data_IF_583767507608
#
_entry.id   IF_583767507608
#
_cell.length_a   1.000
_cell.length_b   1.000
_cell.length_c   1.000
_cell.angle_alpha   90.00
_cell.angle_beta   90.00
_cell.angle_gamma   90.00
#
_symmetry.space_group_name_H-M   'P 1'
#
loop_
_entity.id
_entity.type
_entity.pdbx_description
1 polymer ?
#
# COMPACT_ATOMS: atom_id res chain seq x y z
N UNK A 1 31.14 -35.70 51.59
CA UNK A 1 31.76 -34.50 50.87
C UNK A 1 31.85 -34.22 49.97
N UNK A 2 30.82 -33.42 49.52
CA UNK A 2 30.16 -33.06 47.95
C UNK A 2 31.01 -31.95 47.22
N UNK A 3 31.60 -32.24 46.21
CA UNK A 3 32.86 -31.57 45.61
C UNK A 3 32.45 -29.89 45.11
N UNK A 4 33.09 -29.60 45.91
CA UNK A 4 32.76 -27.66 45.37
C UNK A 4 32.60 -27.93 43.65
N UNK A 5 31.56 -27.32 43.15
CA UNK A 5 32.01 -26.81 41.54
C UNK A 5 33.00 -25.81 41.93
N UNK A 6 34.38 -26.44 40.49
CA UNK A 6 35.45 -25.63 40.18
C UNK A 6 34.71 -24.19 39.95
N UNK A 7 35.32 -22.68 40.58
CA UNK A 7 34.92 -21.46 40.09
C UNK A 7 35.01 -21.49 38.06
N UNK A 8 36.02 -22.51 37.46
CA UNK A 8 36.20 -22.84 36.20
C UNK A 8 34.98 -22.94 35.47
N UNK A 9 34.61 -24.13 35.88
CA UNK A 9 33.19 -24.81 35.39
C UNK A 9 31.56 -23.81 35.59
N UNK A 10 31.88 -22.82 36.80
CA UNK A 10 30.84 -21.61 36.92
C UNK A 10 30.85 -21.11 35.78
N UNK A 11 32.35 -20.64 35.48
CA UNK A 11 32.16 -19.45 34.09
C UNK A 11 31.81 -19.85 33.00
N UNK A 12 32.28 -20.71 32.59
CA UNK A 12 31.85 -21.68 31.37
C UNK A 12 30.32 -21.67 30.78
N UNK A 13 29.65 -22.21 32.05
CA UNK A 13 27.95 -22.49 32.06
C UNK A 13 27.58 -21.21 32.16
N UNK A 14 28.21 -20.17 32.29
CA UNK A 14 27.29 -18.39 32.67
C UNK A 14 27.70 -18.02 31.01
N UNK A 15 29.00 -18.02 30.74
CA UNK A 15 29.27 -18.08 28.85
C UNK A 15 28.52 -19.30 28.13
N UNK A 16 28.09 -19.31 28.27
CA UNK A 16 27.50 -20.78 27.54
C UNK A 16 26.23 -20.02 27.40
N UNK A 17 25.55 -19.69 28.42
CA UNK A 17 23.78 -19.60 28.91
C UNK A 17 23.93 -18.09 28.15
N UNK A 18 25.10 -17.12 28.58
CA UNK A 18 25.49 -15.67 27.68
C UNK A 18 25.43 -16.08 25.93
N UNK A 19 25.85 -16.70 25.85
CA UNK A 19 26.01 -16.96 24.09
C UNK A 19 24.65 -17.70 23.47
N UNK A 20 24.17 -18.67 24.85
CA UNK A 20 22.83 -19.08 24.20
C UNK A 20 21.78 -17.59 23.74
N UNK A 21 21.77 -16.77 25.17
CA UNK A 21 21.17 -15.57 25.25
C UNK A 21 21.11 -14.94 24.06
N UNK A 22 22.24 -14.43 23.46
CA UNK A 22 23.01 -13.78 22.71
C UNK A 22 22.55 -14.61 21.16
N UNK A 23 22.09 -15.63 20.96
CA UNK A 23 22.14 -16.16 19.89
C UNK A 23 20.14 -15.67 19.65
N UNK A 24 19.31 -15.78 20.98
CA UNK A 24 18.40 -15.50 20.77
C UNK A 24 17.31 -13.72 19.79
N UNK A 25 18.69 -13.19 19.60
CA UNK A 25 18.87 -11.45 19.50
C UNK A 25 18.35 -11.10 17.83
N UNK A 26 18.40 -11.99 17.10
CA UNK A 26 19.26 -11.90 15.71
C UNK A 26 18.49 -12.60 14.83
N UNK A 27 17.35 -11.70 14.96
CA UNK A 27 16.17 -12.83 14.12
C UNK A 27 16.36 -11.64 12.46
N UNK A 28 16.59 -11.77 11.85
CA UNK A 28 16.67 -10.85 10.79
C UNK A 28 15.05 -10.71 9.91
N UNK A 29 14.44 -9.64 9.53
CA UNK A 29 13.40 -8.83 9.85
C UNK A 29 12.57 -10.05 8.70
N UNK A 30 11.15 -10.17 8.96
CA UNK A 30 10.14 -10.91 8.34
C UNK A 30 10.52 -10.18 6.66
N UNK A 31 10.61 -10.99 5.36
CA UNK A 31 10.70 -10.96 4.14
C UNK A 31 9.39 -11.07 3.78
N UNK A 32 8.36 -9.74 3.56
CA UNK A 32 7.25 -10.11 2.98
C UNK A 32 7.37 -10.16 1.46
N UNK A 33 8.51 -10.23 0.91
CA UNK A 33 8.42 -10.00 -0.72
C UNK A 33 7.37 -10.94 -1.67
N UNK A 34 7.53 -12.17 -1.26
CA UNK A 34 6.43 -13.23 -1.63
C UNK A 34 4.91 -12.73 -1.18
N UNK A 35 4.62 -12.50 -0.09
CA UNK A 35 2.92 -12.23 0.16
C UNK A 35 2.66 -11.14 -0.48
N UNK A 36 3.60 -9.79 -0.97
CA UNK A 36 3.24 -8.59 -1.35
C UNK A 36 3.04 -8.99 -2.90
N UNK A 37 3.75 -10.18 -3.34
CA UNK A 37 3.59 -10.49 -4.97
C UNK A 37 2.45 -11.19 -5.05
N UNK A 38 2.37 -11.98 -4.68
CA UNK A 38 0.74 -13.12 -4.11
C UNK A 38 -0.39 -12.26 -4.02
N UNK A 39 -0.53 -11.36 -2.87
CA UNK A 39 -1.85 -10.42 -2.91
C UNK A 39 -1.72 -9.13 -4.14
N UNK A 40 -0.75 -8.82 -4.87
CA UNK A 40 -0.64 -7.87 -6.01
C UNK A 40 -1.48 -8.48 -6.51
N UNK A 41 -1.53 -9.40 -7.45
CA UNK A 41 -2.23 -10.31 -8.06
C UNK A 41 -4.04 -9.60 -8.55
N UNK A 42 -4.51 -9.84 -7.05
CA UNK A 42 -6.10 -9.74 -7.35
C UNK A 42 -6.22 -8.52 -6.21
N UNK A 43 -7.06 -8.19 -6.15
CA UNK A 43 -7.76 -7.26 -5.06
C UNK A 43 -7.91 -7.12 -3.71
N UNK A 44 -7.22 -6.61 -2.71
CA UNK A 44 -7.46 -7.14 -1.57
C UNK A 44 -8.97 -7.18 -0.89
N UNK A 45 -10.13 -8.14 -0.18
CA UNK A 45 -10.69 -8.15 0.47
C UNK A 45 -11.06 -8.09 1.81
N UNK A 46 -9.57 -8.44 2.37
CA UNK A 46 -10.13 -8.60 3.83
C UNK A 46 -9.40 -7.41 4.48
N UNK A 47 -8.44 -6.51 3.72
CA UNK A 47 -7.70 -5.23 4.30
C UNK A 47 -8.67 -3.67 4.09
N UNK A 48 -8.95 -3.42 5.18
CA UNK A 48 -9.46 -2.05 4.88
C UNK A 48 -8.57 -1.29 3.81
N UNK A 49 -9.83 -0.78 2.87
CA UNK A 49 -9.09 -0.01 1.80
C UNK A 49 -8.53 1.47 2.16
N UNK A 50 -7.44 2.45 2.17
CA UNK A 50 -6.88 3.36 2.05
C UNK A 50 -7.56 4.31 1.01
N UNK A 51 -8.15 5.49 1.41
CA UNK A 51 -8.96 6.52 0.66
C UNK A 51 -8.32 7.87 0.94
N UNK A 52 -8.02 8.33 -0.67
CA UNK A 52 -7.31 9.61 -0.35
C UNK A 52 -8.33 10.58 -1.98
N UNK A 53 -8.57 11.84 -1.34
CA UNK A 53 -9.35 13.05 -2.08
C UNK A 53 -8.15 13.76 -2.66
N UNK A 54 -8.14 14.05 -3.99
CA UNK A 54 -7.48 15.30 -4.03
C UNK A 54 -8.11 15.12 -6.09
N UNK A 55 -7.38 16.17 -6.68
CA UNK A 55 -7.45 16.60 -7.83
C UNK A 55 -6.36 16.24 -8.65
N UNK A 56 -6.31 15.69 -9.96
CA UNK A 56 -5.47 15.40 -11.01
C UNK A 56 -5.08 16.62 -11.75
N UNK A 57 -3.78 16.78 -11.78
CA UNK A 57 -3.56 18.16 -12.51
C UNK A 57 -2.90 17.41 -14.44
N UNK A 58 -3.21 17.75 -15.29
CA UNK A 58 -3.02 17.41 -16.44
C UNK A 58 -1.77 18.61 -17.00
N UNK A 59 -0.46 17.96 -16.98
CA UNK A 59 0.61 19.10 -17.35
C UNK A 59 0.64 19.60 -19.14
N UNK A 60 -0.23 19.16 -19.63
CA UNK A 60 -0.71 19.07 -20.94
C UNK A 60 -0.93 19.89 -21.29
N UNK A 61 -2.53 20.34 -20.79
CA UNK A 61 -3.52 21.23 -20.62
C UNK A 61 -3.63 22.19 -19.17
N UNK A 62 -2.91 22.41 -18.63
CA UNK A 62 -2.69 23.44 -17.39
C UNK A 62 -4.20 22.83 -16.35
N UNK A 63 -5.25 22.05 -16.24
CA UNK A 63 -5.59 22.02 -15.88
C UNK A 63 -6.54 20.65 -15.15
N UNK A 64 -7.26 20.40 -14.35
CA UNK A 64 -7.74 19.29 -14.08
C UNK A 64 -8.55 18.24 -14.67
N UNK A 65 -8.28 16.77 -14.13
CA UNK A 65 -9.15 15.67 -14.76
C UNK A 65 -10.74 15.73 -14.04
N UNK A 66 -11.51 15.63 -14.83
CA UNK A 66 -12.99 15.65 -14.43
C UNK A 66 -13.58 14.35 -14.90
N UNK A 67 -14.81 14.41 -14.56
CA UNK A 67 -15.65 13.09 -14.39
C UNK A 67 -17.12 13.97 -14.50
N UNK A 68 -17.49 13.79 -15.67
CA UNK A 68 -18.89 14.91 -15.85
C UNK A 68 -19.94 13.53 -15.78
N UNK A 69 -20.98 14.11 -15.50
CA UNK A 69 -22.59 13.30 -15.67
C UNK A 69 -22.99 12.85 -16.40
N UNK A 70 -22.50 13.13 -18.07
CA UNK A 70 -22.85 12.21 -19.19
C UNK A 70 -21.66 11.12 -19.55
N UNK A 71 -21.14 10.80 -18.32
CA UNK A 71 -19.57 9.57 -18.40
C UNK A 71 -18.52 9.91 -19.27
N UNK A 72 -18.30 11.18 -19.36
CA UNK A 72 -17.35 11.41 -20.12
C UNK A 72 -16.14 12.27 -19.49
N UNK A 73 -14.60 11.94 -19.61
CA UNK A 73 -13.99 12.09 -18.87
C UNK A 73 -12.80 13.11 -19.86
N UNK A 74 -11.98 14.13 -19.08
CA UNK A 74 -11.48 15.15 -19.66
C UNK A 74 -10.70 16.25 -19.25
N UNK A 75 -9.96 16.88 -19.28
CA UNK A 75 -8.94 17.53 -18.33
C UNK A 75 -8.65 18.89 -18.61
N UNK A 76 -10.09 19.03 -18.32
CA UNK A 76 -10.17 20.87 -18.84
C UNK A 76 -10.87 21.65 -17.85
N UNK A 77 -10.62 20.63 -16.50
CA UNK A 77 -11.78 21.73 -14.98
C UNK A 77 -10.80 22.25 -14.41
N UNK A 78 -11.30 23.79 -14.08
CA UNK A 78 -10.06 24.50 -13.18
C UNK A 78 -10.14 24.08 -11.82
N UNK A 79 -9.37 24.90 -11.21
CA UNK A 79 -8.80 24.60 -9.43
C UNK A 79 -9.91 24.77 -8.78
N UNK A 80 -10.32 23.02 -7.96
CA UNK A 80 -11.89 23.80 -6.95
C UNK A 80 -12.69 23.23 -7.87
N UNK A 81 -12.89 22.33 -8.81
CA UNK A 81 -14.36 22.43 -9.31
C UNK A 81 -15.19 20.78 -8.87
N UNK A 82 -16.08 21.17 -8.82
CA UNK A 82 -16.67 19.82 -8.11
C UNK A 82 -16.86 18.47 -8.74
N UNK A 83 -16.40 18.46 -10.23
CA UNK A 83 -16.22 17.41 -10.88
C UNK A 83 -15.03 17.34 -11.28
N UNK A 84 -13.76 17.92 -10.91
CA UNK A 84 -12.43 17.63 -10.46
C UNK A 84 -11.75 17.05 -9.19
N UNK A 85 -12.89 16.77 -8.20
CA UNK A 85 -12.82 16.12 -7.13
C UNK A 85 -12.59 14.80 -7.14
N UNK A 86 -11.65 14.04 -7.06
CA UNK A 86 -11.77 12.68 -7.10
C UNK A 86 -11.11 11.91 -5.84
N UNK A 87 -11.74 10.41 -5.52
CA UNK A 87 -11.69 9.86 -4.35
C UNK A 87 -11.01 8.60 -4.83
N UNK A 88 -10.31 8.77 -4.46
CA UNK A 88 -9.07 7.67 -5.22
C UNK A 88 -8.71 6.16 -3.81
N UNK A 89 -8.83 5.04 -4.28
CA UNK A 89 -8.84 4.17 -2.98
C UNK A 89 -8.03 2.68 -3.77
N UNK A 90 -7.47 2.50 -2.99
CA UNK A 90 -6.75 1.42 -2.67
C UNK A 90 -7.35 0.16 -3.12
N UNK A 91 -6.66 -0.59 -4.64
CA UNK A 91 -7.29 -1.94 -4.80
C UNK A 91 -6.47 -2.83 -3.92
N UNK A 92 -4.70 -2.42 -3.96
CA UNK A 92 -3.81 -3.77 -3.23
C UNK A 92 -2.65 -3.09 -3.38
N UNK A 93 -1.56 -4.31 -2.78
CA UNK A 93 0.21 -3.33 -3.11
C UNK A 93 0.50 -3.00 -4.22
N UNK A 94 1.52 -2.18 -4.50
CA UNK A 94 1.95 -1.96 -5.79
C UNK A 94 1.35 -0.17 -6.12
N UNK A 95 0.70 0.30 -5.12
CA UNK A 95 0.02 1.52 -5.83
C UNK A 95 -0.93 1.38 -6.35
N UNK A 96 -1.75 0.10 -6.69
CA UNK A 96 -2.68 -0.10 -7.32
C UNK A 96 -4.47 0.30 -6.85
N UNK A 97 -4.82 1.27 -7.57
CA UNK A 97 -5.72 2.48 -7.28
C UNK A 97 -7.06 1.94 -8.11
N UNK A 98 -8.19 1.73 -7.51
CA UNK A 98 -9.50 3.06 -8.37
C UNK A 98 -9.82 4.28 -8.11
N UNK A 99 -9.83 5.27 -9.61
CA UNK A 99 -10.31 6.51 -9.04
C UNK A 99 -11.77 6.58 -9.45
N UNK A 100 -12.27 7.42 -8.46
CA UNK A 100 -14.20 7.89 -8.79
C UNK A 100 -14.04 9.26 -8.66
N UNK A 101 -15.11 9.59 -9.69
CA UNK A 101 -15.68 11.45 -9.29
C UNK A 101 -16.48 11.29 -7.96
N UNK A 102 -16.00 12.22 -7.04
CA UNK A 102 -16.91 12.64 -5.81
C UNK A 102 -18.42 12.97 -6.34
N UNK A 103 -18.12 13.57 -7.34
CA UNK A 103 -19.50 14.50 -7.34
C UNK A 103 -20.42 13.23 -8.17
N UNK A 104 -20.01 12.76 -9.35
CA UNK A 104 -20.97 11.63 -10.10
C UNK A 104 -20.52 10.61 -9.82
N UNK A 105 -19.68 10.21 -8.55
CA UNK A 105 -20.06 8.77 -8.28
C UNK A 105 -19.29 7.82 -9.58
N UNK A 106 -18.89 8.00 -10.90
CA UNK A 106 -18.40 7.36 -11.61
C UNK A 106 -17.13 7.19 -11.21
N UNK A 107 -16.42 5.74 -11.76
CA UNK A 107 -15.24 5.09 -11.72
C UNK A 107 -14.43 6.12 -13.46
N UNK A 108 -13.51 6.09 -13.35
CA UNK A 108 -12.45 6.43 -14.35
C UNK A 108 -12.18 4.68 -14.82
N UNK A 109 -12.91 4.56 -16.46
CA UNK A 109 -12.21 2.91 -16.61
C UNK A 109 -11.67 3.77 -17.87
N UNK A 110 -11.02 2.15 -18.63
CA UNK A 110 -10.46 2.34 -19.70
C UNK A 110 -11.18 1.26 -20.55
N UNK A 111 -12.03 1.54 -21.90
CA UNK A 111 -12.51 0.59 -22.12
C UNK A 111 -11.49 -0.51 -23.40
N UNK A 112 -12.01 -1.55 -24.44
CA UNK A 112 -10.88 -2.75 -25.01
C UNK A 112 -10.12 -1.28 -25.92
N UNK A 113 -11.09 -0.03 -26.11
CA UNK A 113 -10.27 0.40 -27.43
C UNK A 113 -9.24 1.44 -26.72
N UNK A 114 -8.99 1.45 -25.72
CA UNK A 114 -8.20 2.73 -25.15
C UNK A 114 -8.64 4.11 -24.44
N UNK A 115 -9.92 3.96 -24.67
CA UNK A 115 -10.54 5.15 -24.33
C UNK A 115 -11.47 5.34 -22.85
N UNK A 116 -11.05 6.68 -22.54
CA UNK A 116 -11.33 6.81 -21.07
C UNK A 116 -13.07 7.42 -21.08
N UNK A 117 -13.51 6.13 -19.82
CA UNK A 117 -15.39 6.52 -19.54
C UNK A 117 -15.63 6.41 -18.20
N UNK A 118 -16.57 6.82 -17.71
CA UNK A 118 -16.97 6.51 -16.18
C UNK A 118 -17.87 5.58 -16.73
N UNK A 119 -17.87 4.71 -15.38
CA UNK A 119 -18.67 3.35 -15.37
C UNK A 119 -19.09 3.69 -13.72
#
# INVERSE_FOLDING_TARGET
MMPMPSRSNSLFLHLFAFCLYAQVTIQSPPNFTQHVNEQCKFSDRTSRRLIRTYQLYSRTSGKHVQVLGNKKINAMAEDGDVHARLIVETDTFGSRVRIRGAETGYYVCMNHRGKLVGK
#
